data_IF_009954941312
#
_entry.id   IF_009954941312
#
_cell.length_a   1.000
_cell.length_b   1.000
_cell.length_c   1.000
_cell.angle_alpha   90.00
_cell.angle_beta   90.00
_cell.angle_gamma   90.00
#
_symmetry.space_group_name_H-M   'P 1'
#
loop_
_entity.id
_entity.type
_entity.pdbx_description
1 polymer ?
#
# COMPACT_ATOMS: atom_id res chain seq x y z
N UNK A 1 1.93 -12.76 15.47
CA UNK A 1 2.16 -11.20 14.95
C UNK A 1 1.04 -10.92 13.73
N UNK A 2 0.53 -9.73 14.62
CA UNK A 2 -1.10 -9.30 14.10
C UNK A 2 0.03 -7.84 13.34
N UNK A 3 0.11 -8.29 12.19
CA UNK A 3 -0.58 -6.74 10.77
C UNK A 3 -1.37 -6.28 11.10
N UNK A 4 -1.64 -4.63 11.66
CA UNK A 4 -2.48 -3.58 11.73
C UNK A 4 -2.57 -2.99 10.67
N UNK A 5 -1.42 -2.47 10.39
CA UNK A 5 -1.28 -1.00 8.84
C UNK A 5 0.21 -0.97 8.05
N UNK A 6 -0.24 -1.03 7.29
CA UNK A 6 0.92 -1.61 6.09
C UNK A 6 1.04 0.04 5.08
N UNK A 7 2.04 0.11 5.11
CA UNK A 7 2.59 1.42 4.44
C UNK A 7 3.42 1.23 2.98
N UNK A 8 2.92 1.90 1.95
CA UNK A 8 3.87 1.28 0.51
C UNK A 8 4.59 2.99 0.04
N UNK A 9 5.63 2.86 0.06
CA UNK A 9 6.36 3.94 -0.06
C UNK A 9 7.03 3.47 -2.14
N UNK A 10 6.62 4.77 -2.72
CA UNK A 10 6.72 4.96 -4.07
C UNK A 10 5.23 4.15 -4.61
N UNK A 11 4.63 5.22 -5.56
CA UNK A 11 3.28 5.11 -6.10
C UNK A 11 3.46 4.72 -7.92
N UNK A 12 4.43 4.14 -7.86
CA UNK A 12 4.56 3.61 -9.41
C UNK A 12 3.96 2.19 -9.50
N UNK A 13 4.02 1.53 -10.83
CA UNK A 13 3.27 0.83 -11.15
C UNK A 13 3.17 -0.48 -10.14
N UNK A 14 4.56 -0.92 -9.55
CA UNK A 14 4.81 -1.86 -8.52
C UNK A 14 3.84 -1.33 -7.04
N UNK A 15 4.05 -0.12 -6.76
CA UNK A 15 3.55 0.52 -5.26
C UNK A 15 2.50 0.56 -5.55
N UNK A 16 1.52 0.93 -6.67
CA UNK A 16 0.06 0.98 -6.53
C UNK A 16 -0.48 -0.48 -6.03
N UNK A 17 0.32 -2.09 -7.34
CA UNK A 17 -0.14 -3.22 -7.16
C UNK A 17 -0.31 -3.55 -5.87
N UNK A 18 1.48 -3.77 -5.31
CA UNK A 18 1.10 -3.60 -3.80
C UNK A 18 0.21 -3.17 -2.98
N UNK A 19 -0.05 -2.16 -2.88
CA UNK A 19 -1.34 -1.62 -1.96
C UNK A 19 -2.50 -1.34 -2.53
N UNK A 20 -2.68 -2.18 -3.81
CA UNK A 20 -4.02 -2.04 -4.86
C UNK A 20 -4.13 -3.88 -3.92
N UNK A 21 -3.52 -5.01 -3.86
CA UNK A 21 -3.59 -6.30 -3.14
C UNK A 21 -3.58 -6.14 -1.63
N UNK A 22 -3.06 -5.04 -1.02
CA UNK A 22 -3.79 -5.38 0.23
C UNK A 22 -4.67 -4.85 0.86
N UNK A 23 -5.07 -3.74 0.04
CA UNK A 23 -6.11 -2.50 0.51
C UNK A 23 -7.67 -3.99 -0.19
N UNK A 24 -7.21 -4.94 -1.04
CA UNK A 24 -8.01 -5.89 -1.45
C UNK A 24 -8.17 -7.08 -0.26
N UNK A 25 -7.50 -7.64 0.48
CA UNK A 25 -7.42 -8.13 1.42
C UNK A 25 -7.74 -7.96 2.67
N UNK A 26 -7.88 -6.61 2.94
CA UNK A 26 -8.83 -5.91 3.57
C UNK A 26 -7.54 -5.64 5.06
N UNK A 27 -6.61 -5.04 4.34
CA UNK A 27 -5.57 -4.33 5.38
C UNK A 27 -5.86 -2.79 5.14
N UNK A 28 -5.57 -2.08 6.45
CA UNK A 28 -5.16 -0.86 6.25
C UNK A 28 -4.22 -0.50 5.20
N UNK A 29 -4.18 0.29 4.53
CA UNK A 29 -2.99 0.72 3.16
C UNK A 29 -2.81 2.27 3.49
N UNK A 30 -1.92 2.46 3.54
CA UNK A 30 -1.23 3.90 3.29
C UNK A 30 0.02 3.91 2.21
N UNK A 31 -0.66 4.78 0.90
CA UNK A 31 0.24 4.78 -0.19
C UNK A 31 1.02 5.90 -0.21
N UNK A 32 2.45 5.87 -0.15
CA UNK A 32 2.72 7.67 0.26
C UNK A 32 4.11 7.52 -1.22
N UNK A 33 3.66 8.55 -2.11
CA UNK A 33 4.79 9.29 -3.12
C UNK A 33 4.76 10.62 -3.25
N UNK A 34 5.79 11.01 -3.73
CA UNK A 34 6.85 12.33 -3.14
C UNK A 34 5.81 13.51 -4.63
N UNK A 35 5.52 12.87 -5.59
CA UNK A 35 4.51 13.36 -6.78
C UNK A 35 3.36 12.39 -7.29
N UNK A 36 2.36 12.94 -7.41
CA UNK A 36 1.00 12.19 -8.23
C UNK A 36 1.52 12.28 -9.45
#
# INVERSE_FOLDING_TARGET
MHIKDISVIGGGTMGNGIAHIFSQKGFNVTLVEVKQ
#
